data_IF_191300532037
#
_entry.id   IF_191300532037
#
_cell.length_a   1.000
_cell.length_b   1.000
_cell.length_c   1.000
_cell.angle_alpha   90.00
_cell.angle_beta   90.00
_cell.angle_gamma   90.00
#
_symmetry.space_group_name_H-M   'P 1'
#
loop_
_entity.id
_entity.type
_entity.pdbx_description
1 polymer ?
#
# COMPACT_ATOMS: atom_id res chain seq x y z
N UNK A 1 38.54 17.24 -4.97
CA UNK A 1 36.95 16.42 -4.51
C UNK A 1 36.02 17.69 -4.58
N UNK A 2 35.05 17.31 -5.00
CA UNK A 2 34.02 18.31 -5.24
C UNK A 2 33.56 18.49 -3.45
N UNK A 3 32.64 19.00 -3.04
CA UNK A 3 31.87 18.78 -1.67
C UNK A 3 31.22 17.32 -1.53
N UNK A 4 31.19 17.00 -0.19
CA UNK A 4 30.56 15.65 0.09
C UNK A 4 30.80 14.34 -1.12
N UNK A 5 31.99 13.66 -2.19
CA UNK A 5 32.74 12.90 -2.74
C UNK A 5 32.59 11.80 -1.71
N UNK A 6 33.64 12.04 -0.62
CA UNK A 6 34.04 11.05 0.52
C UNK A 6 32.59 10.37 0.48
N UNK A 7 31.42 11.18 1.33
CA UNK A 7 29.84 10.74 1.68
C UNK A 7 29.47 9.92 0.71
N UNK A 8 29.05 10.98 -0.16
CA UNK A 8 28.59 9.92 -1.87
C UNK A 8 29.42 8.20 -2.09
N UNK A 9 30.13 8.50 -2.18
CA UNK A 9 31.08 7.14 -2.40
C UNK A 9 30.61 6.19 -0.68
N UNK A 10 30.74 6.83 0.01
CA UNK A 10 30.42 5.67 1.16
C UNK A 10 28.55 5.57 1.09
N UNK A 11 27.75 5.88 0.82
CA UNK A 11 26.34 5.89 0.53
C UNK A 11 26.35 4.49 -0.70
N UNK A 12 27.05 4.81 -1.73
CA UNK A 12 27.34 3.63 -2.87
C UNK A 12 27.39 2.38 -2.38
N UNK A 13 28.81 2.34 -1.59
CA UNK A 13 29.22 1.00 -0.72
C UNK A 13 27.76 0.34 0.02
N UNK A 14 27.18 1.01 0.57
CA UNK A 14 25.83 0.73 1.37
C UNK A 14 24.76 0.45 0.14
N UNK A 15 24.39 0.61 -0.89
CA UNK A 15 23.59 0.30 -1.82
C UNK A 15 23.05 1.13 -1.99
N UNK A 16 23.15 2.55 -1.55
CA UNK A 16 22.19 3.43 -1.81
C UNK A 16 22.38 4.41 -2.96
N UNK A 17 21.80 5.29 -3.47
CA UNK A 17 21.95 6.23 -4.29
C UNK A 17 22.46 7.21 -3.66
N UNK A 18 23.62 8.12 -4.24
CA UNK A 18 24.41 8.95 -3.85
C UNK A 18 23.62 10.57 -4.09
N UNK A 19 22.85 10.51 -4.81
CA UNK A 19 22.05 11.98 -5.01
C UNK A 19 20.54 11.29 -5.66
N UNK A 20 19.72 12.21 -5.06
CA UNK A 20 18.59 12.68 -5.90
C UNK A 20 18.95 12.70 -7.24
N UNK A 21 18.07 12.01 -8.60
CA UNK A 21 17.91 12.58 -9.92
C UNK A 21 17.28 11.98 -10.74
N UNK A 22 16.62 12.34 -11.65
CA UNK A 22 15.81 11.63 -12.72
C UNK A 22 17.10 10.97 -13.77
N UNK A 23 18.24 11.38 -13.59
CA UNK A 23 19.49 10.45 -14.51
C UNK A 23 19.85 9.29 -14.23
N UNK A 24 19.30 8.65 -13.00
CA UNK A 24 19.15 7.49 -12.25
C UNK A 24 18.08 6.55 -13.95
N UNK A 25 17.40 7.18 -15.03
CA UNK A 25 16.51 6.32 -16.14
C UNK A 25 15.32 5.87 -15.60
N UNK A 26 15.01 5.06 -16.69
CA UNK A 26 13.74 4.18 -15.91
C UNK A 26 14.40 3.02 -15.78
N UNK A 27 13.58 2.85 -14.28
CA UNK A 27 13.62 1.27 -14.05
C UNK A 27 13.07 0.40 -14.99
N UNK A 28 14.31 -0.63 -14.67
CA UNK A 28 14.13 -1.55 -15.59
C UNK A 28 13.07 -3.11 -14.85
N UNK A 29 12.64 -2.84 -13.38
CA UNK A 29 11.92 -4.06 -12.85
C UNK A 29 10.42 -3.82 -13.29
N UNK A 30 9.65 -5.01 -13.13
CA UNK A 30 8.41 -5.47 -13.58
C UNK A 30 7.93 -6.12 -12.62
N UNK A 31 6.64 -6.34 -12.62
CA UNK A 31 5.74 -6.88 -11.90
C UNK A 31 6.02 -8.48 -12.53
N UNK A 32 5.74 -9.58 -11.88
CA UNK A 32 5.94 -11.18 -12.51
C UNK A 32 5.09 -11.41 -13.92
N UNK A 33 4.21 -10.47 -13.90
CA UNK A 33 3.23 -10.45 -15.66
C UNK A 33 4.35 -9.85 -16.68
N UNK A 34 5.32 -9.31 -16.36
CA UNK A 34 5.76 -7.78 -17.23
C UNK A 34 5.64 -6.64 -16.76
N UNK A 35 4.47 -6.13 -16.24
CA UNK A 35 3.53 -4.90 -16.26
C UNK A 35 4.59 -4.23 -15.02
N UNK A 36 4.36 -2.76 -15.79
CA UNK A 36 4.81 -1.82 -15.16
C UNK A 36 4.31 -1.01 -14.33
N UNK A 37 2.75 -1.62 -14.02
CA UNK A 37 1.62 -0.82 -13.69
C UNK A 37 0.52 -1.43 -12.68
N UNK A 38 0.14 -1.33 -11.51
CA UNK A 38 -1.36 -1.76 -11.02
C UNK A 38 -1.85 -0.40 -10.64
N UNK A 39 -3.32 -0.88 -10.14
CA UNK A 39 -3.82 0.13 -9.21
C UNK A 39 -4.33 -0.22 -8.22
N UNK A 40 -3.95 0.26 -7.43
CA UNK A 40 -4.56 0.17 -5.48
C UNK A 40 -5.76 1.02 -5.20
N UNK A 41 -7.04 0.70 -4.87
CA UNK A 41 -8.05 1.50 -4.85
C UNK A 41 -8.18 1.61 -2.51
N UNK A 42 -7.24 2.63 -2.35
CA UNK A 42 -7.63 2.70 -0.71
C UNK A 42 -9.06 2.88 -0.02
N UNK A 43 -9.35 2.79 1.20
CA UNK A 43 -10.15 2.41 2.08
C UNK A 43 -11.50 2.05 1.99
N UNK A 44 -11.48 0.59 1.37
CA UNK A 44 -12.42 0.01 1.06
C UNK A 44 -12.47 -1.10 2.46
N UNK A 45 -14.04 -0.15 2.76
CA UNK A 45 -14.00 -0.66 4.58
C UNK A 45 -15.32 -1.26 4.32
N UNK A 46 -15.21 -2.87 4.06
CA UNK A 46 -15.75 -3.79 4.04
C UNK A 46 -16.82 -3.93 2.70
N UNK A 47 -17.20 -5.43 2.81
CA UNK A 47 -17.64 -6.20 2.03
C UNK A 47 -18.48 -5.14 0.77
N UNK A 48 -19.77 -4.22 1.25
CA UNK A 48 -20.59 -3.53 0.70
C UNK A 48 -19.46 -2.14 -0.25
N UNK A 49 -18.57 -1.88 0.71
CA UNK A 49 -18.05 -1.09 -0.25
C UNK A 49 -16.72 -1.93 -1.41
N UNK A 50 -16.74 -2.46 -1.44
CA UNK A 50 -15.92 -3.42 -2.14
C UNK A 50 -16.57 -4.03 -3.35
N UNK A 51 -17.98 -4.59 -3.29
CA UNK A 51 -18.59 -4.72 -4.09
C UNK A 51 -19.11 -3.42 -4.90
N UNK A 52 -19.12 -2.12 -4.25
CA UNK A 52 -19.94 -0.69 -5.07
C UNK A 52 -18.34 -0.62 -5.63
N UNK A 53 -17.52 -0.33 -5.23
CA UNK A 53 -15.84 -0.60 -5.90
C UNK A 53 -15.91 -1.44 -7.12
N UNK A 54 -16.03 -2.50 -6.88
CA UNK A 54 -15.76 -3.40 -8.13
C UNK A 54 -16.94 -3.23 -9.11
N UNK A 55 -18.47 -2.83 -8.77
CA UNK A 55 -19.31 -2.44 -9.56
C UNK A 55 -19.01 -0.92 -10.52
N UNK A 56 -18.61 -0.58 -10.19
CA UNK A 56 -18.21 0.57 -10.53
C UNK A 56 -16.98 0.90 -11.18
N UNK A 57 -15.98 0.04 -11.01
CA UNK A 57 -14.73 -0.86 -12.02
C UNK A 57 -14.88 -0.87 -13.28
N UNK A 58 -16.05 -1.98 -13.19
CA UNK A 58 -17.04 -2.69 -14.62
C UNK A 58 -17.80 -1.54 -14.88
N UNK A 59 -18.30 -0.18 -14.76
CA UNK A 59 -19.46 0.61 -15.11
C UNK A 59 -18.21 1.82 -15.66
N UNK A 60 -17.17 1.43 -15.61
CA UNK A 60 -16.03 2.71 -15.72
C UNK A 60 -15.10 2.33 -16.92
N UNK A 61 -14.81 0.56 -16.88
CA UNK A 61 -13.83 0.17 -17.46
C UNK A 61 -12.66 0.49 -16.61
N UNK A 62 -12.62 0.38 -15.22
CA UNK A 62 -11.31 0.64 -14.44
C UNK A 62 -10.63 -0.82 -14.10
N UNK A 63 -9.36 -0.86 -14.48
CA UNK A 63 -8.47 -2.36 -13.83
C UNK A 63 -8.23 -1.69 -12.72
N UNK A 64 -8.95 -2.70 -11.62
CA UNK A 64 -8.47 -2.76 -10.39
C UNK A 64 -7.60 -4.00 -9.83
N UNK A 65 -6.04 -3.88 -9.09
CA UNK A 65 -5.71 -4.60 -8.54
C UNK A 65 -5.60 -5.96 -7.60
N UNK A 66 -5.84 -4.32 -6.75
CA UNK A 66 -5.91 -4.14 -4.74
C UNK A 66 -6.84 -3.61 -4.60
N UNK A 67 -7.32 -3.67 -3.44
CA UNK A 67 -7.87 -2.83 -2.38
C UNK A 67 -7.06 -2.78 -1.59
N UNK A 68 -7.41 -1.88 -0.37
CA UNK A 68 -6.47 -1.79 1.21
C UNK A 68 -8.11 -1.41 1.85
N UNK A 69 -7.92 -2.06 3.37
CA UNK A 69 -9.41 -1.53 3.97
C UNK A 69 -8.09 -1.07 5.24
N UNK A 70 -8.57 0.56 5.90
CA UNK A 70 -7.74 1.09 6.83
C UNK A 70 -8.34 0.91 8.54
N UNK A 71 -9.78 0.29 8.86
CA UNK A 71 -9.87 0.52 10.16
C UNK A 71 -9.28 -1.07 10.20
N UNK A 72 -9.11 -1.98 9.84
CA UNK A 72 -8.36 -3.45 10.14
C UNK A 72 -8.95 -4.49 10.24
N UNK A 73 -8.62 -5.37 10.93
CA UNK A 73 -8.94 -6.74 10.92
C UNK A 73 -9.54 -6.84 12.20
N UNK A 74 -9.17 -6.08 13.39
CA UNK A 74 -9.70 -6.41 14.46
C UNK A 74 -10.92 -5.72 14.57
N UNK A 75 -11.53 -4.46 13.63
CA UNK A 75 -12.85 -4.18 13.70
C UNK A 75 -13.70 -4.86 13.05
N UNK A 76 -13.35 -6.11 12.31
CA UNK A 76 -14.37 -7.11 11.40
C UNK A 76 -14.76 -8.18 11.75
N UNK A 77 -16.21 -8.88 11.34
CA UNK A 77 -16.42 -9.70 11.62
C UNK A 77 -15.85 -10.89 11.08
N UNK A 78 -15.55 -12.10 11.41
CA UNK A 78 -15.09 -13.46 10.21
C UNK A 78 -16.18 -13.17 9.30
N UNK A 79 -17.41 -13.33 9.00
CA UNK A 79 -18.37 -13.01 7.99
C UNK A 79 -18.10 -11.57 7.37
N UNK A 80 -17.42 -10.91 7.23
CA UNK A 80 -17.31 -9.47 6.10
C UNK A 80 -15.73 -10.06 5.92
N UNK A 81 -14.88 -10.56 6.80
CA UNK A 81 -13.69 -11.16 6.08
C UNK A 81 -13.81 -11.87 5.12
N UNK A 82 -14.43 -12.97 5.33
CA UNK A 82 -14.63 -14.12 4.47
C UNK A 82 -15.35 -13.57 2.85
N UNK A 83 -16.25 -12.60 3.12
CA UNK A 83 -17.13 -12.11 2.04
C UNK A 83 -16.30 -10.94 1.40
N UNK A 84 -15.22 -10.26 1.58
CA UNK A 84 -14.46 -9.71 1.20
C UNK A 84 -13.49 -10.54 0.48
N UNK A 85 -12.89 -11.81 0.72
CA UNK A 85 -11.78 -12.88 0.48
C UNK A 85 -12.51 -13.40 -0.60
N UNK A 86 -14.07 -13.51 -0.53
CA UNK A 86 -14.42 -14.22 -1.81
C UNK A 86 -14.76 -13.20 -2.83
N UNK A 87 -14.93 -11.36 -2.55
CA UNK A 87 -15.59 -11.04 -3.57
C UNK A 87 -14.10 -10.40 -3.95
N UNK A 88 -13.19 -10.47 -3.31
CA UNK A 88 -11.43 -10.50 -4.07
C UNK A 88 -11.01 -11.53 -5.29
N UNK A 89 -11.05 -12.73 -4.33
CA UNK A 89 -10.94 -13.79 -5.28
C UNK A 89 -11.98 -14.31 -6.80
N UNK A 90 -12.77 -13.94 -6.34
CA UNK A 90 -13.85 -13.57 -7.83
C UNK A 90 -14.01 -12.89 -9.26
N UNK A 91 -13.33 -11.30 -8.17
CA UNK A 91 -12.63 -10.36 -9.36
C UNK A 91 -10.90 -10.64 -9.46
N UNK A 92 -10.69 -11.51 -9.01
CA UNK A 92 -8.96 -12.12 -9.36
C UNK A 92 -8.12 -10.81 -8.51
N UNK A 93 -8.36 -9.79 -7.88
CA UNK A 93 -7.87 -8.52 -6.73
C UNK A 93 -7.70 -9.35 -5.60
N UNK A 94 -6.33 -8.22 -5.13
CA UNK A 94 -6.04 -8.56 -3.90
C UNK A 94 -6.56 -7.71 -3.16
N UNK A 95 -6.85 -8.37 -1.78
CA UNK A 95 -7.39 -7.41 -0.84
C UNK A 95 -6.51 -7.73 0.70
N UNK A 96 -6.34 -6.20 1.09
CA UNK A 96 -5.40 -5.95 2.18
C UNK A 96 -5.85 -5.27 3.17
N UNK A 97 -5.86 -6.08 4.58
CA UNK A 97 -6.67 -5.86 5.45
C UNK A 97 -4.97 -5.33 6.31
N UNK A 98 -5.89 -3.81 7.37
CA UNK A 98 -4.95 -3.08 8.03
C UNK A 98 -5.04 -4.25 9.16
N UNK A 99 -3.77 -4.34 10.05
CA UNK A 99 -3.56 -4.89 11.41
C UNK A 99 -4.18 -3.91 12.17
N UNK A 100 -4.91 -4.41 13.19
CA UNK A 100 -5.44 -3.73 14.22
C UNK A 100 -4.93 -2.93 15.20
N UNK A 101 -3.91 -4.16 16.26
CA UNK A 101 -3.80 -2.90 16.81
C UNK A 101 -2.91 -1.73 17.36
N UNK A 102 -3.41 -0.57 17.50
CA UNK A 102 -2.34 0.82 16.97
C UNK A 102 -2.78 1.33 18.48
N UNK A 103 -1.83 2.26 18.89
CA UNK A 103 -1.67 3.27 20.01
C UNK A 103 -2.93 4.21 19.60
N UNK A 104 -2.98 4.99 18.29
CA UNK A 104 -3.86 6.10 18.14
C UNK A 104 -5.29 5.72 18.38
N UNK A 105 -5.97 3.90 18.72
CA UNK A 105 -6.98 3.87 19.10
C UNK A 105 -7.18 2.94 20.13
N UNK A 106 -6.14 2.55 20.92
CA UNK A 106 -5.80 2.42 22.45
C UNK A 106 -5.87 3.42 23.55
N UNK A 107 -5.14 3.37 24.49
CA UNK A 107 -5.42 4.55 25.85
C UNK A 107 -4.40 5.32 25.86
N UNK A 108 -3.12 5.16 24.96
CA UNK A 108 -2.06 6.27 24.51
C UNK A 108 -2.19 7.59 24.92
N UNK A 109 -1.20 8.14 26.15
CA UNK A 109 -1.92 9.60 26.41
C UNK A 109 -0.77 10.44 25.16
N UNK A 110 0.50 9.69 24.44
CA UNK A 110 1.37 10.59 23.77
C UNK A 110 0.50 10.38 22.01
N UNK A 111 -0.18 9.19 21.86
CA UNK A 111 -0.78 9.54 20.54
C UNK A 111 -1.68 10.56 20.29
N UNK A 112 -2.69 10.56 21.57
CA UNK A 112 -3.40 11.74 21.85
C UNK A 112 -3.34 13.43 21.76
N UNK A 113 -1.66 13.65 21.64
CA UNK A 113 -0.86 14.77 22.34
C UNK A 113 -0.89 15.39 20.43
N UNK A 114 -0.17 16.08 20.69
CA UNK A 114 -0.26 17.28 19.36
C UNK A 114 1.01 16.71 18.16
N UNK A 115 1.90 16.26 18.96
CA UNK A 115 3.10 15.80 18.68
C UNK A 115 2.76 14.08 18.52
N UNK A 116 1.75 13.82 18.87
CA UNK A 116 1.58 12.18 18.94
C UNK A 116 0.96 11.62 17.89
N UNK A 117 0.85 12.28 16.46
CA UNK A 117 0.76 11.71 15.12
C UNK A 117 1.55 10.40 14.67
N UNK A 118 3.10 10.70 15.36
CA UNK A 118 3.92 9.62 14.86
C UNK A 118 3.89 8.28 15.55
N UNK A 119 3.55 8.24 16.61
CA UNK A 119 3.09 7.20 17.02
C UNK A 119 1.51 6.23 17.07
N UNK A 120 0.77 7.25 16.47
CA UNK A 120 -1.10 6.52 16.09
C UNK A 120 -0.80 5.47 15.74
N UNK A 121 -0.01 4.92 14.53
CA UNK A 121 0.07 3.73 14.17
C UNK A 121 0.52 2.43 14.89
N UNK A 122 1.33 3.19 15.47
CA UNK A 122 2.29 1.61 16.47
C UNK A 122 1.50 0.96 17.06
N UNK A 123 2.26 -0.58 17.23
CA UNK A 123 1.76 -1.39 18.22
C UNK A 123 2.55 -1.43 19.52
N UNK A 124 2.06 -1.95 21.00
CA UNK A 124 2.43 -1.25 22.02
C UNK A 124 2.79 -1.92 22.93
N UNK A 125 4.10 -2.55 23.19
CA UNK A 125 4.74 -3.48 24.24
C UNK A 125 4.26 -4.89 23.15
N UNK A 126 4.98 -5.67 24.17
CA UNK A 126 5.18 -7.23 23.40
C UNK A 126 3.77 -8.25 23.24
N UNK A 127 2.52 -7.51 24.17
CA UNK A 127 0.87 -8.11 24.07
C UNK A 127 0.16 -7.56 22.78
N UNK A 128 0.42 -6.10 22.30
CA UNK A 128 0.08 -5.93 20.91
C UNK A 128 0.59 -6.47 19.63
N UNK A 129 1.87 -7.10 19.78
CA UNK A 129 2.87 -7.71 19.00
C UNK A 129 2.00 -8.69 18.86
N UNK A 130 2.38 -10.08 19.82
CA UNK A 130 1.25 -11.01 20.20
C UNK A 130 -0.36 -10.58 19.67
N UNK A 131 -1.03 -9.69 19.72
CA UNK A 131 -2.39 -9.41 19.18
C UNK A 131 -2.40 -9.46 17.73
N UNK A 132 -1.12 -8.61 17.24
CA UNK A 132 -0.97 -8.42 15.68
C UNK A 132 -0.91 -9.50 15.02
N UNK A 133 0.23 -10.74 15.27
CA UNK A 133 0.18 -12.06 14.71
C UNK A 133 -0.73 -12.56 14.49
N UNK A 134 -1.81 -12.84 15.99
CA UNK A 134 -2.94 -13.16 15.75
C UNK A 134 -3.78 -13.08 15.12
N UNK A 135 -4.02 -11.63 14.50
CA UNK A 135 -4.88 -10.76 13.84
C UNK A 135 -4.41 -11.17 12.56
N UNK A 136 -3.20 -11.69 11.86
CA UNK A 136 -2.50 -12.02 10.75
C UNK A 136 -3.23 -13.30 10.80
N UNK A 137 -2.87 -14.48 11.50
CA UNK A 137 -3.44 -15.69 11.50
C UNK A 137 -4.55 -16.03 11.56
N UNK A 138 -5.63 -14.77 12.13
CA UNK A 138 -6.89 -15.18 12.43
C UNK A 138 -7.80 -14.28 10.43
N UNK A 139 -6.52 -13.49 9.78
CA UNK A 139 -6.91 -12.89 8.71
C UNK A 139 -6.93 -14.13 7.31
N UNK A 140 -5.50 -15.00 7.34
CA UNK A 140 -4.85 -15.75 6.79
C UNK A 140 -5.75 -17.13 6.44
N UNK A 141 -6.91 -17.12 8.10
CA UNK A 141 -7.40 -18.72 7.97
C UNK A 141 -8.52 -18.26 7.50
N UNK A 142 -8.87 -17.21 7.28
CA UNK A 142 -10.29 -16.68 6.77
C UNK A 142 -10.05 -16.21 4.64
N UNK A 143 -8.90 -16.53 4.61
CA UNK A 143 -8.92 -16.57 3.31
C UNK A 143 -7.99 -15.58 2.50
N UNK A 144 -7.89 -14.18 3.82
CA UNK A 144 -6.83 -13.16 3.32
C UNK A 144 -5.45 -13.89 2.74
N UNK A 145 -4.44 -13.13 2.11
CA UNK A 145 -3.27 -13.05 1.71
C UNK A 145 -2.53 -12.01 1.76
N UNK A 146 -2.81 -10.95 2.26
CA UNK A 146 -2.37 -9.37 2.43
C UNK A 146 -2.61 -8.85 3.49
N UNK A 147 -1.81 -8.50 4.06
CA UNK A 147 -1.87 -7.29 5.11
C UNK A 147 -1.04 -6.40 5.51
N UNK A 148 -1.80 -4.88 5.87
CA UNK A 148 -1.11 -4.26 5.79
C UNK A 148 -0.57 -3.54 7.02
N UNK A 149 1.05 -3.26 7.19
CA UNK A 149 1.12 -3.05 8.12
C UNK A 149 1.86 -1.76 8.77
N UNK A 150 2.08 -0.91 9.75
CA UNK A 150 2.36 0.33 10.01
C UNK A 150 3.29 0.30 11.26
N UNK A 151 3.75 -0.36 11.73
CA UNK A 151 5.05 -0.27 12.76
C UNK A 151 6.30 -1.49 11.70
N UNK A 152 7.32 -0.58 12.13
CA UNK A 152 8.52 -1.47 11.42
C UNK A 152 9.18 -2.58 12.13
N UNK A 153 9.43 -2.84 13.84
CA UNK A 153 9.23 -3.77 14.70
C UNK A 153 8.49 -4.36 14.22
N UNK A 154 7.40 -4.60 14.38
CA UNK A 154 6.62 -5.74 13.93
C UNK A 154 6.18 -6.27 12.35
N UNK A 155 6.62 -5.38 11.47
CA UNK A 155 7.01 -5.81 10.21
C UNK A 155 8.39 -7.06 10.49
N UNK A 156 9.43 -6.53 11.13
CA UNK A 156 10.32 -7.30 11.00
C UNK A 156 10.27 -8.51 12.06
N UNK A 157 9.33 -8.54 12.97
CA UNK A 157 8.81 -9.83 13.56
C UNK A 157 7.97 -10.77 12.82
N UNK A 158 6.97 -10.64 12.18
CA UNK A 158 6.39 -11.03 11.18
C UNK A 158 7.17 -11.12 9.60
N UNK A 159 7.99 -10.63 9.43
CA UNK A 159 9.42 -11.44 8.51
C UNK A 159 9.69 -12.42 8.73
N UNK A 160 10.29 -12.52 10.14
CA UNK A 160 11.10 -13.34 10.64
C UNK A 160 10.22 -14.83 11.04
N UNK A 161 8.73 -14.61 11.27
CA UNK A 161 8.04 -15.54 11.68
C UNK A 161 7.83 -16.30 10.17
N UNK A 162 7.52 -15.70 9.31
CA UNK A 162 7.41 -16.24 7.72
C UNK A 162 8.85 -16.69 7.58
N UNK A 163 9.45 -16.20 7.66
CA UNK A 163 10.98 -17.13 7.26
C UNK A 163 11.36 -18.67 8.27
N UNK A 164 10.65 -18.36 9.17
CA UNK A 164 11.08 -19.92 10.01
C UNK A 164 9.80 -20.33 9.96
N UNK A 165 8.99 -20.31 9.29
CA UNK A 165 7.75 -21.37 9.14
C UNK A 165 6.44 -20.81 10.05
N UNK A 166 6.59 -20.37 11.04
CA UNK A 166 5.62 -20.08 11.99
C UNK A 166 4.91 -19.16 11.73
N UNK A 167 4.89 -18.24 10.10
CA UNK A 167 3.86 -17.61 9.56
C UNK A 167 4.12 -18.19 7.55
N UNK A 168 2.65 -18.41 7.33
CA UNK A 168 2.64 -18.84 5.64
C UNK A 168 3.60 -18.17 4.96
N UNK A 169 4.33 -18.28 4.14
CA UNK A 169 5.29 -18.45 3.47
C UNK A 169 4.15 -17.59 1.98
N UNK A 170 3.37 -17.83 1.83
CA UNK A 170 2.28 -16.70 1.06
C UNK A 170 1.66 -15.65 1.64
N UNK A 171 1.78 -15.68 3.05
CA UNK A 171 1.46 -13.88 3.54
C UNK A 171 2.01 -13.16 3.22
N UNK A 172 1.52 -11.89 2.48
CA UNK A 172 2.19 -10.83 2.04
C UNK A 172 2.20 -9.82 3.01
N UNK A 173 3.56 -8.90 3.04
CA UNK A 173 3.16 -7.77 4.34
C UNK A 173 3.29 -6.26 3.17
N UNK A 174 2.26 -5.71 2.96
CA UNK A 174 2.52 -4.17 2.53
C UNK A 174 2.60 -3.18 3.85
N UNK A 175 3.66 -2.80 3.24
CA UNK A 175 3.87 -1.38 4.64
C UNK A 175 2.84 -0.25 4.09
N UNK A 176 2.23 0.21 5.20
CA UNK A 176 1.51 1.05 5.24
C UNK A 176 2.39 2.83 5.21
N UNK A 177 1.19 3.70 4.78
CA UNK A 177 1.85 5.19 4.35
C UNK A 177 2.22 5.63 5.58
N UNK A 178 1.42 5.57 6.22
CA UNK A 178 1.42 5.58 8.13
C UNK A 178 3.23 5.62 8.34
N UNK A 179 3.85 4.44 8.28
CA UNK A 179 5.69 4.62 8.54
C UNK A 179 6.12 5.94 8.31
N UNK A 180 5.75 6.68 6.77
CA UNK A 180 6.55 7.18 6.62
C UNK A 180 7.56 7.10 5.44
N UNK A 181 8.03 6.57 4.52
CA UNK A 181 8.97 5.99 4.01
C UNK A 181 9.52 6.72 2.81
N UNK A 182 10.31 8.05 3.58
CA UNK A 182 10.84 8.94 2.66
C UNK A 182 11.76 9.35 2.29
N UNK A 183 12.50 8.00 2.58
CA UNK A 183 14.15 7.53 2.24
C UNK A 183 14.40 6.74 1.46
N UNK A 184 15.77 6.11 0.45
CA UNK A 184 16.38 4.93 0.11
C UNK A 184 16.45 3.87 1.41
N UNK A 185 17.42 4.32 2.02
CA UNK A 185 17.74 3.80 3.39
C UNK A 185 16.30 2.99 3.80
N UNK A 186 15.52 3.68 4.24
CA UNK A 186 14.26 3.15 5.03
C UNK A 186 13.41 2.15 4.32
N UNK A 187 13.16 2.49 2.26
CA UNK A 187 12.79 1.43 2.31
C UNK A 187 13.53 -0.08 1.98
N UNK A 188 15.14 0.21 1.59
CA UNK A 188 16.01 -1.09 1.83
C UNK A 188 16.04 -2.00 2.78
N UNK A 189 15.60 -1.05 4.32
CA UNK A 189 15.50 -1.60 5.43
C UNK A 189 14.31 -2.35 5.64
N UNK A 190 13.18 -1.77 5.69
CA UNK A 190 11.92 -2.09 5.61
C UNK A 190 11.52 -3.74 4.19
N UNK A 191 12.10 -3.79 2.95
CA UNK A 191 12.09 -4.90 2.44
C UNK A 191 13.49 -5.99 2.97
N UNK A 192 14.67 -5.85 3.87
CA UNK A 192 15.06 -6.97 4.36
C UNK A 192 14.00 -6.85 5.95
N UNK A 193 13.19 -6.69 6.10
CA UNK A 193 12.23 -6.86 7.63
C UNK A 193 11.26 -7.55 6.79
N UNK A 194 10.77 -7.89 5.59
CA UNK A 194 10.60 -9.07 5.12
C UNK A 194 8.80 -8.17 4.24
N UNK A 195 8.99 -6.68 3.63
CA UNK A 195 7.80 -6.13 3.28
C UNK A 195 7.89 -6.60 1.54
N UNK A 196 6.34 -6.98 1.22
CA UNK A 196 6.56 -7.36 -0.39
C UNK A 196 6.04 -5.95 -1.42
N UNK A 197 5.29 -5.06 -0.51
CA UNK A 197 5.09 -3.56 -1.26
C UNK A 197 5.22 -2.41 -0.39
N UNK A 198 5.71 -1.64 -0.91
CA UNK A 198 5.77 -0.83 0.04
C UNK A 198 5.08 1.20 -0.62
N UNK A 199 4.28 1.11 0.59
CA UNK A 199 3.56 2.89 0.31
C UNK A 199 4.81 3.90 1.14
N UNK A 200 5.10 4.38 -0.27
CA UNK A 200 6.59 5.66 -0.12
C UNK A 200 5.95 6.81 0.92
N UNK A 201 6.30 7.90 1.66
CA UNK A 201 6.16 8.93 1.58
C UNK A 201 5.17 10.12 0.64
N UNK A 202 4.40 10.45 1.20
CA UNK A 202 3.41 11.60 0.23
C UNK A 202 4.05 12.64 -0.16
N UNK A 203 5.49 13.33 0.56
CA UNK A 203 6.04 13.93 0.33
C UNK A 203 7.09 14.18 -1.01
N UNK A 204 7.37 12.95 -1.34
CA UNK A 204 7.90 12.76 -1.91
C UNK A 204 8.08 13.43 -3.56
N UNK A 205 9.23 13.97 -4.41
CA UNK A 205 9.03 14.75 -5.62
C UNK A 205 9.84 13.08 -6.75
N UNK A 206 9.76 13.46 -8.15
CA UNK A 206 10.05 12.62 -8.47
C UNK A 206 11.53 11.87 -8.47
N UNK A 207 12.56 13.01 -8.51
CA UNK A 207 13.90 12.75 -8.34
C UNK A 207 14.05 11.62 -6.79
N UNK A 208 13.41 11.77 -5.84
CA UNK A 208 13.69 11.47 -4.92
C UNK A 208 12.70 10.21 -4.62
N UNK A 209 11.87 9.73 -5.61
CA UNK A 209 10.91 8.13 -5.47
C UNK A 209 11.70 7.60 -6.47
N UNK A 210 12.08 7.96 -7.58
CA UNK A 210 13.22 7.16 -8.52
C UNK A 210 14.56 6.60 -7.79
N UNK A 211 15.06 7.39 -6.76
CA UNK A 211 15.76 7.57 -5.74
C UNK A 211 15.87 6.00 -4.53
N UNK A 212 14.67 6.33 -4.15
CA UNK A 212 13.80 4.97 -3.36
C UNK A 212 13.56 3.97 -4.30
N UNK A 213 13.37 4.15 -5.46
CA UNK A 213 13.21 2.89 -6.46
C UNK A 213 14.60 2.56 -6.65
N UNK A 214 15.46 2.84 -6.72
CA UNK A 214 17.10 2.18 -7.08
C UNK A 214 17.77 1.55 -5.65
N UNK A 215 17.26 1.71 -4.67
CA UNK A 215 17.41 0.76 -3.34
C UNK A 215 16.60 -0.07 -2.86
N UNK A 216 15.87 -0.34 -3.28
CA UNK A 216 15.13 -1.62 -3.41
C UNK A 216 13.92 -2.17 -4.41
N UNK A 217 13.87 -3.61 -4.62
CA UNK A 217 13.92 -4.20 -5.38
C UNK A 217 11.62 -4.77 -5.28
N UNK A 218 11.75 -5.03 -4.08
CA UNK A 218 10.19 -4.66 -4.18
C UNK A 218 9.11 -3.52 -4.23
N UNK A 219 7.90 -4.09 -5.27
CA UNK A 219 6.71 -3.14 -5.71
C UNK A 219 6.47 -1.84 -4.83
N UNK A 220 6.90 -0.28 -5.37
CA UNK A 220 5.93 0.86 -4.87
C UNK A 220 4.76 1.23 -4.98
N UNK A 221 4.01 1.47 -3.64
CA UNK A 221 2.83 2.14 -3.90
C UNK A 221 2.81 3.43 -3.55
N UNK A 222 2.33 4.06 -4.65
CA UNK A 222 2.86 5.61 -4.80
C UNK A 222 1.12 6.32 -4.99
N UNK A 223 0.83 7.19 -4.12
CA UNK A 223 -0.45 8.01 -4.09
C UNK A 223 -0.61 9.35 -4.95
N UNK A 224 -1.05 9.22 -6.40
CA UNK A 224 -1.85 10.22 -6.91
C UNK A 224 -2.72 11.70 -6.64
N UNK A 225 -3.35 11.26 -5.91
CA UNK A 225 -4.02 11.57 -4.61
C UNK A 225 -4.47 11.12 -3.44
N UNK A 226 -4.40 11.95 -2.49
CA UNK A 226 -4.28 12.06 -0.77
C UNK A 226 -5.83 12.39 -0.35
N UNK A 227 -6.07 11.33 0.42
CA UNK A 227 -7.14 12.35 1.81
C UNK A 227 -5.97 13.45 2.35
N UNK A 228 -6.54 14.09 3.18
CA UNK A 228 -6.10 16.19 3.69
C UNK A 228 -5.21 15.16 5.22
N UNK A 229 -5.72 14.05 5.20
CA UNK A 229 -4.69 13.76 6.79
C UNK A 229 -3.85 12.79 6.60
N UNK A 230 -2.73 12.59 5.29
CA UNK A 230 -2.35 12.16 4.58
C UNK A 230 -1.22 12.96 3.40
N UNK A 231 -1.92 14.45 3.50
CA UNK A 231 -0.89 15.49 2.63
C UNK A 231 -1.87 16.06 1.61
N UNK A 232 -3.01 15.92 1.59
CA UNK A 232 -4.34 16.59 0.68
C UNK A 232 -3.81 17.27 -0.91
N UNK A 233 -2.70 16.38 -1.69
CA UNK A 233 -2.34 16.52 -2.94
C UNK A 233 -3.25 16.25 -3.67
N UNK A 234 -3.31 16.90 -5.37
CA UNK A 234 -3.44 15.81 -6.64
C UNK A 234 -2.02 15.96 -7.43
N UNK A 235 -1.78 14.78 -8.15
CA UNK A 235 -0.38 15.43 -8.90
C UNK A 235 -0.67 14.18 -10.14
N UNK A 236 -1.78 13.88 -10.52
CA UNK A 236 -2.26 13.10 -12.12
C UNK A 236 -1.30 13.35 -12.72
N UNK A 237 -0.75 14.40 -13.33
CA UNK A 237 0.14 14.99 -15.13
C UNK A 237 1.71 14.56 -14.61
N UNK A 238 1.55 13.98 -13.02
CA UNK A 238 2.86 13.01 -13.44
C UNK A 238 3.02 11.53 -13.02
N UNK A 239 1.76 11.26 -13.60
CA UNK A 239 1.26 9.88 -13.83
C UNK A 239 2.14 9.64 -15.13
N UNK A 240 2.13 10.10 -16.51
CA UNK A 240 3.37 9.15 -17.24
C UNK A 240 4.84 9.69 -17.09
N UNK A 241 5.17 10.19 -16.16
CA UNK A 241 6.94 10.46 -15.65
C UNK A 241 7.08 9.00 -14.22
N UNK A 242 5.61 9.42 -13.78
CA UNK A 242 5.93 8.33 -12.34
C UNK A 242 6.37 7.11 -12.70
N UNK A 243 5.19 6.72 -13.67
CA UNK A 243 5.30 5.29 -13.98
C UNK A 243 6.56 4.46 -14.40
N UNK A 244 7.97 5.33 -15.52
CA UNK A 244 8.96 4.68 -15.63
C UNK A 244 10.05 4.76 -14.61
N UNK A 245 9.67 5.47 -13.87
CA UNK A 245 10.77 5.83 -12.76
C UNK A 245 10.63 5.32 -11.86
N UNK A 246 9.71 4.58 -11.40
CA UNK A 246 8.81 3.68 -10.11
C UNK A 246 8.47 2.20 -10.49
N UNK A 247 8.32 2.16 -11.28
CA UNK A 247 8.39 0.74 -12.18
C UNK A 247 9.20 -0.39 -11.11
N UNK A 248 8.49 -1.95 -10.50
CA UNK A 248 6.73 -1.70 -10.45
C UNK A 248 5.75 -0.80 -9.30
N UNK A 249 4.86 0.07 -10.01
CA UNK A 249 4.67 0.55 -9.40
C UNK A 249 2.56 0.70 -8.85
N UNK A 250 2.44 -0.16 -8.13
CA UNK A 250 0.48 0.29 -7.68
C UNK A 250 0.41 2.24 -7.79
N UNK A 251 -0.28 2.40 -8.68
CA UNK A 251 -0.60 4.03 -8.63
C UNK A 251 -2.06 3.72 -7.59
N UNK A 252 -1.72 4.87 -6.96
CA UNK A 252 -3.21 4.61 -5.29
C UNK A 252 -4.30 5.68 -5.89
N UNK A 253 -5.18 5.50 -5.45
CA UNK A 253 -6.14 6.76 -5.59
C UNK A 253 -6.75 7.08 -4.19
N UNK A 254 -6.34 7.84 -3.81
CA UNK A 254 -7.39 8.33 -2.60
C UNK A 254 -8.08 9.41 -2.85
N UNK A 255 -8.62 10.25 -1.92
CA UNK A 255 -9.33 11.26 -2.35
C UNK A 255 -9.59 12.51 -1.76
N UNK A 256 -8.61 13.47 -2.27
CA UNK A 256 -8.45 15.08 -1.80
C UNK A 256 -9.85 15.45 -1.41
N UNK A 257 -10.15 16.52 0.25
CA UNK A 257 -11.47 16.91 0.76
C UNK A 257 -12.47 15.78 1.26
N UNK A 258 -11.94 14.32 1.79
CA UNK A 258 -12.44 13.24 1.62
C UNK A 258 -12.59 13.24 3.50
N UNK A 259 -13.57 13.26 3.43
CA UNK A 259 -13.83 13.18 5.13
C UNK A 259 -13.27 11.62 5.85
N UNK A 260 -12.48 11.60 6.81
CA UNK A 260 -11.76 10.71 7.59
C UNK A 260 -12.88 9.75 8.35
N UNK A 261 -13.05 8.93 7.95
CA UNK A 261 -14.09 7.20 7.76
C UNK A 261 -13.06 6.30 9.15
N UNK A 262 -12.25 6.54 9.68
CA UNK A 262 -11.31 5.55 10.62
C UNK A 262 -11.78 5.67 11.90
N UNK A 263 -11.80 4.80 12.69
CA UNK A 263 -12.56 3.55 12.15
C UNK A 263 -13.73 3.50 11.63
N UNK A 264 -13.96 2.87 10.82
CA UNK A 264 -15.22 2.54 9.95
C UNK A 264 -16.37 1.96 10.99
N UNK A 265 -17.64 1.88 10.41
CA UNK A 265 -18.65 1.02 10.82
C UNK A 265 -20.07 1.18 10.04
N UNK A 266 -21.14 0.93 10.36
CA UNK A 266 -22.19 1.18 10.19
C UNK A 266 -22.74 2.33 9.68
N UNK A 267 -22.53 3.36 10.52
CA UNK A 267 -23.14 4.72 10.69
C UNK A 267 -21.90 5.27 9.90
N UNK A 268 -21.17 5.00 9.14
CA UNK A 268 -20.10 5.58 7.89
C UNK A 268 -20.39 4.81 6.83
N UNK A 269 -21.48 4.08 6.45
CA UNK A 269 -21.30 3.08 5.43
C UNK A 269 -21.43 3.83 4.01
N UNK A 270 -22.79 4.00 3.89
CA UNK A 270 -23.12 5.07 2.43
C UNK A 270 -22.31 6.40 2.25
N UNK A 271 -21.54 6.56 2.94
CA UNK A 271 -20.28 7.79 3.30
C UNK A 271 -19.31 6.57 2.42
N UNK A 272 -18.74 5.85 3.29
CA UNK A 272 -17.72 4.78 2.46
C UNK A 272 -17.97 4.28 1.34
N UNK A 273 -19.43 3.75 0.66
CA UNK A 273 -19.55 3.15 -0.35
C UNK A 273 -19.48 4.27 -1.43
N UNK A 274 -19.80 5.81 -1.36
CA UNK A 274 -19.40 7.03 -2.00
C UNK A 274 -18.27 7.13 -2.51
N UNK A 275 -17.40 7.40 -1.32
CA UNK A 275 -16.08 7.34 -1.67
C UNK A 275 -15.39 6.78 -2.17
N UNK A 276 -15.52 4.72 -2.05
CA UNK A 276 -15.14 4.04 -3.17
C UNK A 276 -15.46 4.56 -4.34
N UNK A 277 -16.57 4.56 -4.81
CA UNK A 277 -17.01 4.50 -6.22
C UNK A 277 -16.19 5.96 -6.44
N UNK A 278 -16.01 6.99 -5.97
CA UNK A 278 -15.42 8.25 -6.12
C UNK A 278 -13.85 7.97 -6.66
N UNK A 279 -13.15 7.48 -5.67
CA UNK A 279 -11.97 6.43 -6.07
C UNK A 279 -11.78 5.99 -7.19
N UNK A 280 -12.62 4.73 -7.64
CA UNK A 280 -12.86 4.40 -9.07
C UNK A 280 -12.97 5.54 -10.00
N UNK A 281 -13.74 5.97 -10.03
CA UNK A 281 -13.79 7.31 -11.29
C UNK A 281 -12.35 7.91 -10.83
N UNK A 282 -12.09 8.24 -10.03
CA UNK A 282 -10.33 8.86 -9.90
C UNK A 282 -9.26 7.96 -10.61
N UNK A 283 -9.77 6.93 -10.32
CA UNK A 283 -8.96 5.69 -11.24
C UNK A 283 -9.18 5.84 -12.72
N UNK A 284 -9.87 6.40 -13.35
CA UNK A 284 -10.58 6.21 -14.79
C UNK A 284 -9.90 7.68 -15.27
N UNK A 285 -9.33 8.43 -14.50
CA UNK A 285 -8.87 10.13 -14.95
C UNK A 285 -7.62 9.30 -14.98
N UNK A 286 -6.90 8.55 -14.15
CA UNK A 286 -5.58 8.32 -14.09
C UNK A 286 -5.25 7.11 -15.47
N UNK A 287 -5.94 6.37 -15.84
CA UNK A 287 -6.05 5.56 -16.91
C UNK A 287 -6.11 6.07 -18.23
N UNK A 288 -7.01 7.04 -18.24
CA UNK A 288 -7.18 8.13 -19.77
C UNK A 288 -5.98 8.79 -19.60
N UNK A 289 -4.97 9.39 -18.66
CA UNK A 289 -3.58 10.23 -18.60
C UNK A 289 -2.50 9.02 -18.93
N UNK A 290 -2.58 7.62 -18.50
CA UNK A 290 -1.39 6.64 -19.57
C UNK A 290 -1.74 6.40 -20.04
N UNK A 291 -3.17 6.19 -20.90
CA UNK A 291 -3.61 5.46 -22.44
C UNK A 291 -3.49 7.44 -23.49
N UNK A 292 -3.11 8.31 -23.27
CA UNK A 292 -3.01 9.66 -23.46
C UNK A 292 -1.55 9.64 -23.98
N UNK A 293 -0.60 9.58 -22.89
CA UNK A 293 0.44 10.17 -22.29
C UNK A 293 1.70 8.94 -22.28
N UNK A 294 1.19 7.93 -22.17
CA UNK A 294 2.51 6.49 -22.17
C UNK A 294 1.96 5.44 -23.01
N UNK A 295 1.51 5.53 -23.87
CA UNK A 295 0.76 4.55 -24.72
C UNK A 295 1.72 2.80 -24.93
N UNK A 296 2.78 3.33 -24.63
CA UNK A 296 3.58 1.92 -23.90
C UNK A 296 4.00 1.11 -23.00
N UNK A 297 3.37 2.20 -22.21
CA UNK A 297 3.58 1.70 -20.29
C UNK A 297 2.66 0.11 -20.63
N UNK A 298 2.75 -0.60 -20.16
CA UNK A 298 2.55 -2.04 -19.85
C UNK A 298 1.51 -2.27 -18.35
N UNK A 299 0.04 -2.29 -18.31
CA UNK A 299 -0.79 -1.88 -17.26
C UNK A 299 -0.88 -4.19 -17.36
N UNK A 300 -0.98 -4.31 -15.76
CA UNK A 300 -1.57 -6.08 -15.33
C UNK A 300 -2.46 -6.26 -15.81
N UNK A 301 -2.88 -7.30 -16.65
CA UNK A 301 -4.27 -7.65 -17.14
C UNK A 301 -5.12 -7.72 -16.15
N UNK A 302 -6.32 -7.93 -16.07
CA UNK A 302 -7.63 -7.93 -14.87
C UNK A 302 -7.63 -9.81 -15.00
N UNK A 303 -7.98 -10.68 -14.00
CA UNK A 303 -8.70 -11.69 -13.32
C UNK A 303 -6.96 -12.81 -13.72
N UNK A 304 -5.90 -12.38 -14.07
CA UNK A 304 -4.32 -13.15 -14.08
C UNK A 304 -4.02 -13.17 -12.91
N UNK A 305 -4.06 -14.45 -12.61
CA UNK A 305 -3.19 -14.87 -10.86
C UNK A 305 -1.78 -14.83 -11.17
N UNK A 306 -1.08 -14.07 -10.44
CA UNK A 306 0.49 -13.60 -10.32
C UNK A 306 0.92 -14.09 -9.21
N UNK A 307 1.64 -14.33 -9.02
CA UNK A 307 2.94 -14.87 -7.57
C UNK A 307 2.95 -13.43 -7.02
N UNK A 308 3.15 -12.23 -7.27
CA UNK A 308 2.94 -11.43 -6.56
C UNK A 308 1.75 -10.70 -6.22
N UNK A 309 0.72 -10.91 -6.47
CA UNK A 309 -0.63 -10.58 -6.83
C UNK A 309 -1.23 -11.60 -5.47
N UNK A 310 -1.77 -10.98 -4.19
CA UNK A 310 -1.98 -11.72 -2.85
C UNK A 310 -3.48 -11.69 -3.21
N UNK A 311 -4.01 -12.21 -4.10
CA UNK A 311 -5.48 -12.58 -4.69
C UNK A 311 -6.02 -13.85 -2.97
N UNK A 312 -6.85 -13.32 -2.50
CA UNK A 312 -7.74 -14.03 -1.35
C UNK A 312 -8.12 -15.93 -1.91
N UNK A 313 -8.04 -16.44 -1.26
CA UNK A 313 -8.56 -17.94 -1.02
C UNK A 313 -9.87 -18.67 -0.43
N UNK A 314 -10.66 -19.22 -1.44
CA UNK A 314 -12.26 -19.22 -0.78
C UNK A 314 -11.80 -20.59 -0.48
N UNK A 315 -11.58 -20.83 0.48
CA UNK A 315 -12.13 -21.97 1.37
C UNK A 315 -13.59 -22.44 2.09
#
# INVERSE_FOLDING_TARGET
MAMYDETRAALKRLGLPDRDGVDLGPSPKRFADGAQVRVEIPSCEGPKVLRAVLEEAERLDVRIHRVSQGSGVLLMTDEEIREMAKLGAEAGIEVSLFIGPRAGWHLSPLAKSESGGIVRSRTLGAEQIVQSVEEVKRAYALGIRSVLVADDGLLWVLGEMRRRGDLPADMKYKVSVMIGVANPATAMLLERYGADTINVGTDLNLAQLAAVRAATTVPLDIYVEVPDDVGGFVRYYEIPDLIPLTSPVYIKFGLRNAPNIYPSGGHLEDLAVKLGRERVRRARIGQELIERYCPGVVMSKPGERCEDLAVPVVR
#
